data_IF_713276911047
#
_entry.id   IF_713276911047
#
_cell.length_a   1.000
_cell.length_b   1.000
_cell.length_c   1.000
_cell.angle_alpha   90.00
_cell.angle_beta   90.00
_cell.angle_gamma   90.00
#
_symmetry.space_group_name_H-M   'P 1'
#
loop_
_entity.id
_entity.type
_entity.pdbx_description
1 polymer ?
#
# COMPACT_ATOMS: atom_id res chain seq x y z
N UNK A 1 32.58 28.79 7.88
CA UNK A 1 32.78 27.26 8.35
C UNK A 1 31.71 27.20 8.78
N UNK A 2 30.38 26.10 8.20
CA UNK A 2 29.41 26.02 8.89
C UNK A 2 29.91 25.00 9.78
N UNK A 3 29.30 24.98 11.09
CA UNK A 3 29.44 24.37 12.64
C UNK A 3 28.75 23.11 12.38
N UNK A 4 29.28 21.71 11.73
CA UNK A 4 28.52 20.48 11.73
C UNK A 4 27.65 20.04 12.87
N UNK A 5 28.17 20.24 13.94
CA UNK A 5 27.12 20.26 15.45
C UNK A 5 26.25 21.02 15.67
N UNK A 6 26.27 22.68 15.15
CA UNK A 6 24.88 23.48 15.10
C UNK A 6 24.19 22.73 13.96
N UNK A 7 24.19 22.38 12.90
CA UNK A 7 23.72 22.07 11.67
C UNK A 7 22.82 20.85 12.58
N UNK A 8 23.37 19.72 12.61
CA UNK A 8 22.45 18.59 13.07
C UNK A 8 21.80 19.21 14.28
N UNK A 9 22.34 19.90 15.33
CA UNK A 9 21.72 20.31 16.53
C UNK A 9 20.12 21.03 16.38
N UNK A 10 19.91 22.16 15.43
CA UNK A 10 18.72 22.53 14.33
C UNK A 10 18.18 21.54 13.92
N UNK A 11 18.65 20.83 13.31
CA UNK A 11 17.68 20.12 12.33
C UNK A 11 17.19 18.90 13.04
N UNK A 12 17.48 18.67 14.70
CA UNK A 12 16.85 18.24 15.52
C UNK A 12 15.72 18.72 16.95
N UNK A 13 16.21 20.14 16.76
CA UNK A 13 15.25 20.96 17.81
C UNK A 13 14.06 21.51 16.42
N UNK A 14 14.01 21.59 15.66
CA UNK A 14 13.19 21.88 14.47
C UNK A 14 12.69 21.49 13.64
N UNK A 15 12.77 19.92 14.02
CA UNK A 15 12.40 18.90 12.76
C UNK A 15 10.67 19.13 12.26
N UNK A 16 10.06 18.96 13.97
CA UNK A 16 8.73 19.36 13.44
C UNK A 16 8.15 20.74 13.00
N UNK A 17 9.17 21.53 12.46
CA UNK A 17 9.06 22.65 11.73
C UNK A 17 9.40 22.44 10.18
N UNK A 18 10.32 21.95 10.10
CA UNK A 18 10.94 21.85 8.47
C UNK A 18 10.57 20.87 7.81
N UNK A 19 9.43 19.57 9.08
CA UNK A 19 9.38 17.76 8.02
C UNK A 19 7.71 18.62 6.94
N UNK A 20 7.15 19.82 7.75
CA UNK A 20 5.90 19.87 6.83
C UNK A 20 6.82 20.36 5.62
N UNK A 21 7.15 21.58 5.89
CA UNK A 21 8.21 22.14 4.96
C UNK A 21 8.93 21.65 3.89
N UNK A 22 9.43 20.61 4.41
CA UNK A 22 9.78 19.75 3.00
C UNK A 22 9.05 19.45 1.86
N UNK A 23 7.33 18.36 2.18
CA UNK A 23 6.86 18.45 1.42
C UNK A 23 5.95 19.92 0.18
N UNK A 24 6.64 20.89 0.69
CA UNK A 24 6.46 21.99 -0.24
C UNK A 24 7.48 21.99 -1.03
N UNK A 25 8.87 22.79 -0.40
CA UNK A 25 10.55 22.14 -1.00
C UNK A 25 9.81 21.04 -2.06
N UNK A 26 9.61 19.93 -2.14
CA UNK A 26 9.35 18.83 -2.89
C UNK A 26 8.85 19.56 -4.46
N UNK A 27 7.73 20.74 -4.27
CA UNK A 27 7.10 21.19 -5.35
C UNK A 27 7.45 22.26 -5.88
N UNK A 28 8.39 23.01 -5.18
CA UNK A 28 9.27 24.21 -5.70
C UNK A 28 9.89 25.15 -4.77
N UNK A 29 9.69 26.53 -4.72
CA UNK A 29 10.06 27.09 -4.23
C UNK A 29 9.39 28.42 -3.30
N UNK A 30 9.47 28.42 -1.87
CA UNK A 30 8.53 29.42 -0.79
C UNK A 30 9.41 30.82 -0.70
N UNK A 31 8.59 32.06 -1.46
CA UNK A 31 8.62 32.76 -0.70
C UNK A 31 8.69 33.15 0.76
N UNK A 32 9.75 34.64 1.27
CA UNK A 32 9.80 34.74 2.84
C UNK A 32 8.52 35.26 3.26
N UNK A 33 7.70 35.56 2.38
CA UNK A 33 5.86 35.80 3.23
C UNK A 33 5.48 34.25 3.13
N UNK A 34 5.37 33.50 2.36
CA UNK A 34 4.95 32.10 2.27
C UNK A 34 5.54 31.43 3.57
N UNK A 35 6.50 31.32 3.92
CA UNK A 35 7.51 30.62 4.95
C UNK A 35 7.20 31.07 6.59
N UNK A 36 6.68 32.78 6.49
CA UNK A 36 6.30 32.89 7.55
C UNK A 36 5.06 32.51 7.88
N UNK A 37 4.07 32.63 6.85
CA UNK A 37 2.70 32.18 7.53
C UNK A 37 2.52 30.64 7.75
N UNK A 38 3.36 29.74 7.15
CA UNK A 38 3.59 28.53 7.43
C UNK A 38 4.11 27.99 8.21
N UNK A 39 5.37 29.03 8.89
CA UNK A 39 5.83 28.86 10.61
C UNK A 39 4.38 29.18 11.29
N UNK A 40 4.61 30.65 11.68
CA UNK A 40 2.90 30.90 11.92
C UNK A 40 2.22 30.18 12.39
N UNK A 41 1.40 29.58 11.58
CA UNK A 41 0.45 28.66 10.94
C UNK A 41 0.76 27.89 12.48
N UNK A 42 2.24 26.92 12.43
CA UNK A 42 2.42 26.07 13.24
C UNK A 42 2.56 26.49 14.41
N UNK A 43 3.25 27.52 14.85
CA UNK A 43 3.74 27.73 16.59
C UNK A 43 2.96 29.36 16.36
N UNK A 44 1.07 28.83 16.84
CA UNK A 44 0.72 29.45 17.73
C UNK A 44 0.79 30.52 18.43
N UNK A 45 1.65 30.52 19.20
CA UNK A 45 2.58 31.17 20.29
C UNK A 45 3.38 32.42 20.11
N UNK A 46 4.09 31.63 18.87
CA UNK A 46 5.31 32.86 18.53
C UNK A 46 5.05 34.21 17.85
N UNK A 47 5.81 35.22 18.63
CA UNK A 47 5.89 36.50 17.46
C UNK A 47 6.36 36.22 16.02
N UNK A 48 6.28 37.12 15.42
CA UNK A 48 6.13 37.74 14.00
C UNK A 48 7.80 37.81 14.25
N UNK A 49 8.82 38.18 15.31
CA UNK A 49 10.37 38.50 15.43
C UNK A 49 10.99 37.15 15.64
N UNK A 50 10.18 35.99 16.27
CA UNK A 50 10.70 35.27 16.47
C UNK A 50 10.86 33.95 15.34
N UNK A 51 9.73 34.02 14.80
CA UNK A 51 9.45 33.75 13.38
C UNK A 51 10.69 33.65 12.43
N UNK A 52 11.36 35.19 12.35
CA UNK A 52 12.45 36.07 11.42
C UNK A 52 13.52 35.48 12.06
N UNK A 53 13.68 35.86 13.60
CA UNK A 53 14.74 35.11 13.97
C UNK A 53 15.28 33.54 13.83
N UNK A 54 14.16 32.84 14.01
CA UNK A 54 14.31 31.33 13.26
C UNK A 54 14.93 31.62 12.00
N UNK A 55 14.30 32.10 10.79
CA UNK A 55 14.81 32.15 9.48
C UNK A 55 15.93 32.21 9.16
N UNK A 56 16.64 33.50 10.13
CA UNK A 56 17.35 33.84 9.89
C UNK A 56 19.01 33.19 10.69
N UNK A 57 18.06 32.11 11.73
CA UNK A 57 19.41 31.06 12.27
C UNK A 57 19.20 30.02 10.87
N UNK A 58 18.38 29.69 10.24
CA UNK A 58 18.21 28.92 8.72
C UNK A 58 19.07 29.16 7.89
N UNK A 59 19.15 30.25 7.85
CA UNK A 59 19.49 30.94 6.21
C UNK A 59 21.59 30.86 6.96
N UNK A 60 21.86 31.43 8.32
CA UNK A 60 23.23 31.78 8.69
C UNK A 60 23.85 30.06 8.44
N UNK A 61 23.01 28.88 8.96
CA UNK A 61 23.41 27.43 9.03
C UNK A 61 23.29 26.66 7.67
N UNK A 62 23.09 27.26 6.66
CA UNK A 62 22.98 26.89 5.45
C UNK A 62 21.66 25.95 5.05
N UNK A 63 20.60 25.60 6.01
CA UNK A 63 19.81 25.03 6.40
C UNK A 63 18.77 25.71 4.81
N UNK A 64 18.52 26.72 4.62
CA UNK A 64 17.84 27.27 3.22
C UNK A 64 18.85 28.47 2.67
N UNK A 65 19.08 28.43 1.57
CA UNK A 65 19.79 28.78 0.58
C UNK A 65 18.86 30.01 -0.30
N UNK A 66 19.31 30.74 -0.62
CA UNK A 66 17.89 31.96 -1.28
C UNK A 66 18.33 31.44 -3.14
N UNK A 67 17.18 31.92 -3.61
CA UNK A 67 17.21 30.99 -4.87
C UNK A 67 18.27 31.86 -5.94
N UNK A 68 18.90 31.33 -6.66
CA UNK A 68 19.57 32.16 -7.76
C UNK A 68 18.62 32.80 -8.59
N UNK A 69 19.07 34.78 -8.89
CA UNK A 69 18.26 35.98 -9.40
C UNK A 69 16.98 35.59 -8.67
N UNK A 70 16.29 35.57 -7.63
CA UNK A 70 15.31 35.74 -6.70
C UNK A 70 15.44 35.90 -4.89
N UNK A 71 16.51 36.83 -4.45
CA UNK A 71 16.72 36.56 -3.36
C UNK A 71 15.17 36.81 -2.36
N UNK A 72 14.61 36.73 -2.69
CA UNK A 72 13.28 36.95 -1.96
C UNK A 72 12.69 35.46 -1.78
N UNK A 73 13.05 34.34 -2.54
CA UNK A 73 12.73 33.29 -2.51
C UNK A 73 14.39 31.93 -1.92
N UNK A 74 13.39 31.26 -1.76
CA UNK A 74 14.28 30.36 -0.42
C UNK A 74 13.88 28.85 -1.19
N UNK A 75 14.75 28.18 -1.14
CA UNK A 75 15.40 26.16 -1.53
C UNK A 75 15.71 25.90 0.03
N UNK A 76 15.71 24.88 0.15
CA UNK A 76 16.42 23.76 1.25
C UNK A 76 17.67 23.79 0.22
N UNK A 77 18.81 23.29 1.18
CA UNK A 77 20.43 22.83 0.84
C UNK A 77 20.25 21.70 0.19
N UNK A 78 20.52 21.39 -0.77
CA UNK A 78 20.31 19.68 -1.38
C UNK A 78 20.81 19.04 -0.48
N UNK A 79 22.16 19.40 0.18
CA UNK A 79 22.13 17.80 0.84
C UNK A 79 21.49 17.74 2.15
N UNK A 80 20.83 18.97 2.58
CA UNK A 80 20.36 18.56 3.91
C UNK A 80 18.84 18.76 3.17
N UNK A 81 18.37 18.34 2.19
CA UNK A 81 17.12 18.14 1.09
C UNK A 81 17.26 16.48 1.06
N UNK A 82 18.00 15.82 0.71
CA UNK A 82 18.67 14.68 0.79
C UNK A 82 18.58 13.80 1.70
N UNK A 83 19.33 14.56 2.98
CA UNK A 83 19.48 13.89 4.76
C UNK A 83 18.27 13.56 5.14
N UNK A 84 17.26 14.96 4.54
CA UNK A 84 15.77 14.95 5.39
C UNK A 84 14.65 14.35 4.19
N UNK A 85 14.85 14.03 3.46
CA UNK A 85 14.16 12.59 2.38
C UNK A 85 14.78 11.35 2.70
N UNK A 86 15.97 11.14 3.20
CA UNK A 86 16.38 9.75 3.55
C UNK A 86 15.72 9.38 4.92
N UNK A 87 15.90 10.54 6.02
CA UNK A 87 14.93 10.22 7.32
C UNK A 87 13.71 9.97 7.16
N UNK A 88 12.65 11.02 6.22
CA UNK A 88 11.43 10.82 5.95
C UNK A 88 10.78 9.56 5.46
N UNK A 89 12.24 8.35 5.03
CA UNK A 89 11.70 7.73 4.10
C UNK A 89 11.02 7.88 2.67
N UNK A 90 11.08 9.09 2.39
CA UNK A 90 10.95 9.75 0.91
C UNK A 90 11.49 9.39 -0.24
N UNK A 91 11.47 7.68 -0.63
CA UNK A 91 12.28 6.90 -1.29
C UNK A 91 11.73 7.57 -3.38
N UNK A 92 12.34 8.71 -3.17
CA UNK A 92 11.95 8.50 -4.88
C UNK A 92 12.77 7.71 -6.22
N UNK A 93 12.27 7.69 -6.77
CA UNK A 93 12.41 6.87 -7.67
C UNK A 93 13.58 7.34 -8.84
N UNK A 94 14.85 6.72 -8.67
CA UNK A 94 16.33 7.01 -9.27
C UNK A 94 15.84 6.84 -11.20
N UNK A 95 16.15 7.33 -11.92
CA UNK A 95 16.61 7.07 -13.38
C UNK A 95 17.64 5.77 -13.63
N UNK A 96 16.62 4.35 -14.64
CA UNK A 96 17.80 3.65 -14.53
C UNK A 96 19.22 3.58 -15.28
N UNK A 97 19.26 4.75 -15.84
CA UNK A 97 20.53 5.43 -16.57
C UNK A 97 21.12 6.10 -15.48
N UNK A 98 20.83 6.39 -14.17
CA UNK A 98 21.91 6.49 -12.90
C UNK A 98 22.63 5.53 -12.93
N UNK A 99 22.20 4.16 -12.60
CA UNK A 99 22.43 2.50 -12.47
C UNK A 99 23.66 2.65 -13.35
N UNK A 100 23.04 2.68 -14.83
CA UNK A 100 24.01 2.90 -16.16
C UNK A 100 25.49 3.58 -15.82
N UNK A 101 25.19 4.60 -15.48
CA UNK A 101 26.29 5.66 -15.51
C UNK A 101 27.28 4.89 -14.17
N UNK A 102 26.91 4.78 -13.53
CA UNK A 102 27.69 3.84 -12.46
C UNK A 102 28.34 3.14 -12.64
N UNK A 103 27.44 1.47 -13.38
CA UNK A 103 28.53 1.25 -14.15
C UNK A 103 29.28 0.78 -15.08
N UNK A 104 29.49 2.04 -15.86
CA UNK A 104 30.22 2.67 -16.82
C UNK A 104 31.70 3.04 -16.41
N UNK A 105 31.29 3.29 -15.28
CA UNK A 105 32.29 4.07 -13.97
C UNK A 105 33.18 2.90 -13.34
N UNK A 106 32.44 1.99 -12.74
CA UNK A 106 33.22 0.81 -12.49
C UNK A 106 33.66 -0.06 -13.38
N UNK A 107 33.37 -0.22 -14.77
CA UNK A 107 34.38 -0.50 -15.97
C UNK A 107 35.75 0.70 -16.10
N UNK A 108 35.24 1.85 -15.80
CA UNK A 108 36.63 2.67 -16.48
C UNK A 108 37.68 2.12 -15.30
N UNK A 109 37.41 2.30 -13.65
CA UNK A 109 37.89 1.87 -12.73
C UNK A 109 38.88 0.57 -12.49
N UNK A 110 38.22 -0.57 -13.46
CA UNK A 110 38.41 -1.79 -13.47
C UNK A 110 40.23 -1.15 -14.38
N UNK A 111 39.88 -0.91 -15.52
CA UNK A 111 40.57 -0.86 -16.89
C UNK A 111 41.89 0.68 -15.79
N UNK A 112 42.05 1.56 -14.89
CA UNK A 112 42.85 2.47 -14.45
C UNK A 112 43.15 1.40 -13.39
N UNK A 113 42.86 0.38 -12.80
CA UNK A 113 43.35 -0.52 -11.63
C UNK A 113 44.17 -1.76 -12.54
N UNK A 114 43.85 -2.40 -13.97
CA UNK A 114 44.92 -2.89 -14.56
C UNK A 114 46.32 -2.10 -14.98
N UNK A 115 46.00 -1.23 -15.55
CA UNK A 115 47.17 -0.10 -16.12
C UNK A 115 47.65 0.12 -14.64
N UNK A 116 47.70 0.56 -13.38
CA UNK A 116 48.40 0.68 -12.17
C UNK A 116 49.13 -0.55 -11.45
N UNK A 117 48.48 -1.24 -11.67
CA UNK A 117 48.58 -3.14 -11.69
C UNK A 117 50.39 -3.60 -12.73
N UNK A 118 49.64 -3.46 -14.11
CA UNK A 118 50.99 -3.33 -14.55
C UNK A 118 52.28 -2.33 -14.75
N UNK A 119 52.01 -1.14 -14.87
CA UNK A 119 53.36 -0.29 -14.39
C UNK A 119 53.61 -0.31 -12.65
N UNK A 120 53.12 -1.54 -11.49
CA UNK A 120 53.77 -1.48 -10.63
C UNK A 120 53.54 -0.48 -9.56
N UNK A 121 52.71 0.39 -9.76
CA UNK A 121 52.15 1.58 -8.83
C UNK A 121 51.39 1.43 -7.54
N UNK A 122 51.60 1.18 -6.80
CA UNK A 122 51.00 0.67 -5.52
C UNK A 122 50.05 1.42 -4.61
N UNK A 123 50.89 3.02 -5.03
CA UNK A 123 49.52 3.97 -4.36
C UNK A 123 48.67 4.26 -5.46
N UNK A 124 48.50 4.17 -6.57
CA UNK A 124 48.02 4.66 -7.80
C UNK A 124 46.80 3.45 -7.59
N UNK A 125 47.57 2.14 -7.76
CA UNK A 125 46.11 0.71 -7.73
C UNK A 125 45.59 0.96 -5.98
N UNK A 126 45.83 1.15 -4.50
CA UNK A 126 45.71 1.36 -3.71
C UNK A 126 44.61 2.33 -4.10
N UNK A 127 44.84 3.59 -4.44
CA UNK A 127 43.69 4.56 -4.77
C UNK A 127 42.54 4.28 -5.56
N UNK A 128 42.55 3.46 -6.89
CA UNK A 128 41.52 3.26 -7.63
C UNK A 128 40.59 1.78 -7.06
N UNK A 129 41.52 1.11 -6.83
CA UNK A 129 40.62 0.17 -5.51
C UNK A 129 40.08 0.67 -4.81
N UNK A 130 39.84 1.55 -3.97
CA UNK A 130 39.24 2.64 -2.95
C UNK A 130 37.79 3.56 -3.79
N UNK A 131 38.29 3.37 -4.66
CA UNK A 131 37.11 4.61 -5.53
C UNK A 131 36.54 3.42 -5.92
N UNK A 132 36.78 2.48 -6.46
CA UNK A 132 36.02 1.37 -7.13
C UNK A 132 34.79 0.82 -5.76
N UNK A 133 35.66 0.14 -4.49
CA UNK A 133 34.55 0.18 -3.31
C UNK A 133 33.68 1.08 -2.83
N UNK A 134 34.29 2.69 -3.30
CA UNK A 134 33.27 3.43 -2.70
C UNK A 134 32.17 3.90 -4.06
N UNK A 135 32.38 3.48 -5.19
CA UNK A 135 31.10 3.57 -6.37
C UNK A 135 30.29 1.67 -6.37
N UNK A 136 30.66 0.82 -6.09
CA UNK A 136 29.55 -0.03 -5.30
C UNK A 136 29.08 0.15 -4.56
N UNK A 137 29.69 0.71 -3.28
CA UNK A 137 28.67 1.24 -2.33
C UNK A 137 27.85 2.40 -2.84
N UNK A 138 27.79 3.18 -3.84
CA UNK A 138 26.91 3.94 -4.31
C UNK A 138 25.83 3.31 -5.03
N UNK A 139 26.00 2.37 -6.20
CA UNK A 139 25.20 1.56 -6.42
C UNK A 139 24.08 0.93 -5.53
N UNK A 140 24.41 0.02 -4.53
CA UNK A 140 23.99 -0.72 -3.65
C UNK A 140 22.90 0.56 -2.31
N UNK A 141 23.21 1.27 -2.26
CA UNK A 141 22.76 2.25 -1.23
C UNK A 141 21.55 2.96 -2.67
N UNK A 142 21.61 3.29 -3.99
CA UNK A 142 21.11 3.54 -4.91
C UNK A 142 19.87 2.44 -5.09
N UNK A 143 20.47 1.11 -5.31
CA UNK A 143 19.17 -0.02 -5.64
C UNK A 143 18.82 -0.27 -4.15
N UNK A 144 18.74 0.02 -3.30
CA UNK A 144 17.95 0.12 -2.03
C UNK A 144 17.33 0.98 -1.63
N UNK A 145 17.30 2.36 -2.12
CA UNK A 145 16.73 3.17 -2.19
C UNK A 145 15.30 3.22 -3.39
N UNK A 146 15.99 3.00 -4.14
CA UNK A 146 14.86 2.57 -6.19
C UNK A 146 14.05 1.52 -4.97
N UNK A 147 14.46 0.58 -4.80
CA UNK A 147 13.80 -0.74 -4.01
C UNK A 147 12.58 -0.28 -3.04
N UNK A 148 12.84 0.91 -2.36
CA UNK A 148 12.03 1.47 -1.31
C UNK A 148 10.65 2.12 -2.03
N UNK A 149 11.53 2.56 -3.18
CA UNK A 149 10.42 3.74 -4.14
C UNK A 149 9.35 2.57 -4.63
N UNK A 150 10.03 1.66 -5.19
CA UNK A 150 9.22 0.87 -6.09
C UNK A 150 8.06 0.41 -5.06
N UNK A 151 8.32 -0.18 -3.65
CA UNK A 151 7.01 -0.40 -2.69
C UNK A 151 6.33 0.84 -2.28
N UNK A 152 6.66 2.15 -2.37
CA UNK A 152 5.59 2.96 -2.18
C UNK A 152 5.14 3.09 -3.21
N UNK A 153 5.51 3.06 -4.69
CA UNK A 153 3.82 2.95 -5.27
C UNK A 153 3.00 1.95 -5.46
N UNK A 154 4.09 0.30 -5.17
CA UNK A 154 2.89 -0.19 -5.32
C UNK A 154 1.82 -0.09 -3.92
N UNK A 155 2.31 0.53 -2.59
CA UNK A 155 1.20 0.64 -1.42
C UNK A 155 0.34 1.79 -2.12
N UNK A 156 0.94 2.89 -2.35
CA UNK A 156 -0.68 4.03 -3.14
C UNK A 156 -0.93 3.35 -4.18
N UNK A 157 -0.99 2.47 -5.09
CA UNK A 157 -1.76 1.73 -5.74
C UNK A 157 -2.78 0.96 -5.15
N UNK A 158 -2.61 0.19 -4.24
CA UNK A 158 -3.26 -0.75 -3.68
C UNK A 158 -4.36 0.01 -2.41
N UNK A 159 -4.07 1.07 -1.80
CA UNK A 159 -4.80 2.06 -0.70
C UNK A 159 -5.63 2.13 -1.82
N UNK A 160 -7.08 2.11 -0.71
CA UNK A 160 -8.27 2.67 -1.27
C UNK A 160 -8.24 4.31 -1.07
N UNK A 161 -7.26 5.31 -1.17
CA UNK A 161 -7.37 6.24 -0.50
C UNK A 161 -8.25 7.17 -1.61
N UNK A 162 -9.15 7.51 -1.05
CA UNK A 162 -10.34 8.22 -1.95
C UNK A 162 -9.84 9.57 -2.68
N UNK A 163 -8.72 10.33 -2.04
CA UNK A 163 -8.52 11.43 -2.87
C UNK A 163 -7.63 11.44 -4.22
N UNK A 164 -6.97 9.95 -4.23
CA UNK A 164 -6.37 9.80 -5.86
C UNK A 164 -7.17 8.84 -6.40
N UNK A 165 -7.57 9.02 -8.03
CA UNK A 165 -8.25 8.41 -8.71
C UNK A 165 -7.62 7.59 -9.40
N UNK A 166 -8.33 6.30 -9.07
CA UNK A 166 -7.78 5.35 -9.63
C UNK A 166 -6.90 5.14 -11.18
N UNK A 167 -7.57 5.37 -11.78
CA UNK A 167 -7.04 5.56 -13.17
C UNK A 167 -5.40 6.54 -12.76
N UNK A 168 -5.31 7.67 -11.81
CA UNK A 168 -3.72 8.22 -11.77
C UNK A 168 -3.13 6.87 -11.17
N UNK A 169 -3.71 6.29 -10.35
CA UNK A 169 -2.76 4.97 -9.49
C UNK A 169 -2.19 4.32 -10.55
N UNK A 170 -2.90 3.81 -11.68
CA UNK A 170 -2.60 2.56 -12.22
C UNK A 170 -1.51 3.48 -13.44
N UNK A 171 -1.41 4.68 -13.45
CA UNK A 171 -0.81 5.37 -14.40
C UNK A 171 0.73 5.84 -14.10
N UNK A 172 0.65 5.75 -12.74
CA UNK A 172 2.27 5.83 -11.97
C UNK A 172 2.63 4.60 -12.02
N UNK A 173 1.68 3.27 -11.54
CA UNK A 173 2.19 2.06 -11.88
C UNK A 173 2.81 1.63 -13.39
N UNK A 174 2.12 2.08 -14.24
CA UNK A 174 2.87 2.01 -15.59
C UNK A 174 3.91 2.73 -16.30
N UNK A 175 4.06 3.63 -15.92
CA UNK A 175 5.25 4.74 -15.82
C UNK A 175 6.02 4.20 -15.29
N UNK A 176 5.82 3.91 -13.56
CA UNK A 176 7.34 3.15 -13.06
C UNK A 176 7.55 1.90 -13.96
N UNK A 177 6.87 1.18 -14.30
CA UNK A 177 7.13 -0.10 -15.02
C UNK A 177 7.93 0.17 -16.21
N UNK A 178 7.51 0.85 -17.36
CA UNK A 178 7.93 1.27 -18.64
C UNK A 178 9.56 1.91 -18.02
N UNK A 179 9.22 3.10 -17.29
CA UNK A 179 10.90 3.76 -17.21
C UNK A 179 11.66 3.32 -16.28
N UNK A 180 11.15 2.06 -15.34
CA UNK A 180 12.02 2.19 -14.58
C UNK A 180 12.83 0.54 -14.82
N UNK A 181 11.37 -0.13 -14.72
CA UNK A 181 11.49 -1.79 -14.11
C UNK A 181 11.97 -2.48 -15.41
N UNK A 182 11.41 -2.26 -16.41
CA UNK A 182 11.54 -2.87 -18.09
C UNK A 182 13.24 -2.75 -18.64
N UNK A 183 13.66 -1.40 -18.44
CA UNK A 183 14.90 -1.04 -18.71
C UNK A 183 16.32 -2.18 -17.69
N UNK A 184 15.53 -2.13 -16.14
CA UNK A 184 16.48 -2.76 -15.16
C UNK A 184 16.50 -3.77 -15.83
N UNK A 185 15.36 -4.91 -16.28
CA UNK A 185 15.04 -6.16 -16.66
C UNK A 185 16.16 -6.09 -17.64
N UNK A 186 16.19 -5.31 -18.81
CA UNK A 186 17.08 -5.46 -19.89
C UNK A 186 19.12 -5.29 -19.12
N UNK A 187 19.16 -4.50 -18.38
CA UNK A 187 20.01 -4.19 -17.84
C UNK A 187 20.71 -5.47 -16.77
N UNK A 188 19.97 -6.26 -16.21
CA UNK A 188 20.14 -7.44 -15.46
C UNK A 188 20.18 -8.65 -16.07
N UNK A 189 20.06 -8.84 -16.98
CA UNK A 189 19.65 -10.06 -18.32
C UNK A 189 21.13 -10.37 -18.40
N UNK A 190 21.45 -12.22 -18.36
CA UNK A 190 22.43 -12.65 -18.49
C UNK A 190 23.93 -11.90 -19.03
N UNK A 191 23.28 -11.19 -20.18
CA UNK A 191 23.99 -10.93 -21.42
C UNK A 191 23.79 -8.96 -21.22
N UNK A 192 23.05 -8.51 -20.67
CA UNK A 192 23.25 -7.18 -19.81
C UNK A 192 24.20 -6.13 -19.77
N UNK A 193 24.26 -4.86 -19.79
CA UNK A 193 25.29 -4.17 -19.48
C UNK A 193 25.49 -4.41 -17.80
N UNK A 194 25.01 -4.81 -17.14
CA UNK A 194 25.50 -4.79 -15.47
C UNK A 194 26.00 -6.07 -15.47
N UNK A 195 25.74 -7.57 -15.94
CA UNK A 195 26.26 -8.84 -15.95
C UNK A 195 27.55 -8.34 -16.35
N UNK A 196 27.81 -7.52 -18.00
CA UNK A 196 29.22 -7.60 -18.26
C UNK A 196 29.79 -6.70 -18.19
N UNK A 197 29.55 -5.56 -16.61
CA UNK A 197 30.16 -4.58 -16.14
C UNK A 197 30.90 -5.24 -15.16
N UNK A 198 29.73 -6.29 -14.30
CA UNK A 198 30.40 -7.11 -13.21
C UNK A 198 31.57 -8.26 -13.15
N UNK A 199 31.16 -8.62 -14.31
CA UNK A 199 32.53 -9.78 -14.65
C UNK A 199 33.69 -9.20 -15.45
N UNK A 200 33.38 -7.96 -15.72
CA UNK A 200 34.96 -7.53 -16.25
C UNK A 200 35.84 -6.97 -14.70
N UNK A 201 35.12 -6.39 -14.24
CA UNK A 201 36.16 -5.84 -12.61
C UNK A 201 36.32 -7.21 -11.59
N UNK A 202 35.07 -8.00 -12.10
CA UNK A 202 35.67 -9.41 -10.84
C UNK A 202 36.75 -10.30 -11.95
N UNK A 203 36.73 -10.58 -12.94
CA UNK A 203 37.88 -10.77 -13.66
C UNK A 203 39.27 -9.86 -13.36
N UNK A 204 39.27 -8.83 -13.21
CA UNK A 204 40.48 -7.89 -13.62
C UNK A 204 41.11 -8.39 -11.60
N UNK A 205 40.08 -8.27 -10.36
CA UNK A 205 40.15 -8.35 -9.55
C UNK A 205 40.86 -9.95 -9.14
N UNK A 206 40.14 -10.69 -9.38
CA UNK A 206 40.80 -12.59 -9.46
C UNK A 206 42.13 -12.49 -9.86
N UNK A 207 42.10 -11.60 -11.19
CA UNK A 207 43.71 -11.56 -11.83
C UNK A 207 44.80 -10.97 -10.85
N UNK A 208 44.39 -9.86 -10.23
CA UNK A 208 45.05 -9.04 -9.39
C UNK A 208 45.59 -10.38 -8.19
N UNK A 209 44.71 -10.52 -7.55
CA UNK A 209 44.89 -11.68 -6.39
C UNK A 209 45.41 -13.10 -6.90
N UNK A 210 45.57 -13.55 -8.15
CA UNK A 210 46.60 -14.64 -8.30
C UNK A 210 47.94 -13.95 -9.32
N UNK A 211 48.45 -12.71 -9.39
CA UNK A 211 49.52 -12.30 -9.64
C UNK A 211 49.82 -12.06 -8.47
N UNK A 212 49.56 -11.56 -7.33
CA UNK A 212 50.19 -10.67 -6.19
C UNK A 212 50.88 -12.11 -5.22
N UNK A 213 49.89 -13.20 -5.14
CA UNK A 213 50.44 -14.86 -4.88
C UNK A 213 51.75 -14.75 -5.36
N UNK A 214 51.81 -14.57 -6.93
CA UNK A 214 52.95 -15.29 -7.34
C UNK A 214 54.06 -14.17 -7.47
N UNK A 215 53.99 -12.91 -7.67
CA UNK A 215 54.71 -11.69 -7.39
C UNK A 215 54.75 -11.13 -6.33
N UNK A 216 54.86 -11.17 -5.08
CA UNK A 216 54.83 -10.64 -3.91
C UNK A 216 53.04 -9.59 -4.05
N UNK A 217 53.24 -8.93 -2.69
CA UNK A 217 52.38 -8.29 -2.64
C UNK A 217 52.61 -6.84 -2.80
N UNK A 218 51.52 -5.93 -3.79
CA UNK A 218 51.78 -4.83 -3.83
C UNK A 218 50.67 -3.93 -3.36
N UNK A 219 49.46 -4.57 -2.93
CA UNK A 219 48.75 -3.91 -2.31
C UNK A 219 47.83 -5.12 -1.15
N UNK A 220 46.99 -4.54 -0.31
CA UNK A 220 46.70 -5.28 0.92
C UNK A 220 45.33 -6.08 0.48
N UNK A 221 45.83 -7.48 0.40
CA UNK A 221 44.89 -8.68 0.04
C UNK A 221 43.27 -8.54 0.50
N UNK A 222 43.17 -8.20 1.71
CA UNK A 222 42.04 -7.96 2.51
C UNK A 222 40.78 -6.64 2.21
N UNK A 223 41.80 -5.85 1.24
CA UNK A 223 40.78 -4.52 1.19
C UNK A 223 40.61 -5.26 -1.02
N UNK A 224 41.41 -6.25 -1.77
CA UNK A 224 40.81 -6.88 -2.82
C UNK A 224 39.57 -7.89 -2.48
N UNK A 225 39.74 -8.45 -1.56
CA UNK A 225 38.99 -9.61 -1.25
C UNK A 225 37.45 -9.04 -0.70
N UNK A 226 37.65 -7.83 0.37
CA UNK A 226 36.41 -7.06 0.45
C UNK A 226 35.85 -6.77 -0.56
N UNK A 227 36.83 -6.10 -1.52
CA UNK A 227 36.01 -5.33 -2.71
C UNK A 227 35.05 -6.10 -3.94
N UNK A 228 36.07 -7.33 -3.91
CA UNK A 228 35.51 -8.61 -4.71
C UNK A 228 34.00 -9.07 -3.96
N UNK A 229 34.24 -9.69 -2.93
CA UNK A 229 32.73 -9.76 -2.45
C UNK A 229 31.72 -8.78 -2.43
N UNK A 230 31.96 -7.52 -1.97
CA UNK A 230 31.11 -6.64 -2.19
C UNK A 230 30.49 -6.55 -3.98
N UNK A 231 31.47 -6.50 -4.93
CA UNK A 231 30.70 -7.07 -6.45
C UNK A 231 29.67 -8.06 -6.73
N UNK A 232 29.76 -9.08 -5.61
CA UNK A 232 28.62 -10.06 -5.72
C UNK A 232 27.45 -10.11 -5.17
N UNK A 233 28.14 -9.34 -3.73
CA UNK A 233 26.93 -8.60 -3.14
C UNK A 233 26.78 -7.67 -3.87
N UNK A 234 26.73 -6.97 -4.72
CA UNK A 234 25.80 -5.60 -5.21
C UNK A 234 24.89 -6.33 -6.56
N UNK A 235 25.59 -7.17 -7.36
CA UNK A 235 25.20 -8.06 -8.33
C UNK A 235 23.80 -9.11 -7.65
N UNK A 236 23.70 -10.03 -6.74
CA UNK A 236 22.79 -10.27 -5.98
C UNK A 236 21.92 -9.42 -5.32
N UNK A 237 22.29 -8.28 -4.95
CA UNK A 237 21.13 -7.60 -4.62
C UNK A 237 20.27 -6.89 -5.68
N UNK A 238 21.33 -6.77 -6.75
CA UNK A 238 20.95 -5.82 -7.86
C UNK A 238 19.65 -7.27 -9.16
N UNK A 239 19.40 -8.17 -8.66
CA UNK A 239 18.61 -9.58 -8.76
C UNK A 239 17.16 -9.95 -7.80
N UNK A 240 17.69 -9.22 -6.79
CA UNK A 240 16.75 -9.44 -5.06
C UNK A 240 15.96 -8.37 -5.59
N UNK A 241 16.51 -6.88 -5.80
CA UNK A 241 15.52 -6.06 -5.57
C UNK A 241 14.16 -5.78 -7.53
N UNK A 242 15.34 -6.14 -8.56
CA UNK A 242 14.66 -6.67 -9.76
C UNK A 242 13.34 -7.54 -9.55
N UNK A 243 13.65 -9.05 -8.50
CA UNK A 243 12.89 -9.73 -8.71
C UNK A 243 11.72 -9.39 -7.86
N UNK A 244 12.10 -8.79 -6.49
CA UNK A 244 11.05 -7.78 -5.64
C UNK A 244 10.11 -7.03 -6.39
N UNK A 245 10.47 -6.10 -7.63
CA UNK A 245 9.98 -5.05 -8.11
C UNK A 245 9.22 -5.69 -9.07
N UNK A 246 9.21 -6.26 -9.95
CA UNK A 246 8.56 -7.85 -10.63
C UNK A 246 7.23 -8.17 -10.02
N UNK A 247 7.50 -8.71 -8.39
CA UNK A 247 6.21 -9.66 -8.03
C UNK A 247 5.56 -8.58 -7.24
N UNK A 248 5.93 -7.27 -6.97
CA UNK A 248 4.79 -6.30 -6.40
C UNK A 248 4.38 -5.49 -7.64
N UNK A 249 4.98 -5.05 -8.76
CA UNK A 249 4.40 -4.39 -9.58
C UNK A 249 3.47 -4.62 -11.06
N UNK A 250 4.31 -6.30 -11.34
CA UNK A 250 3.56 -7.50 -12.76
C UNK A 250 1.87 -7.53 -12.37
N UNK A 251 1.62 -7.88 -11.08
CA UNK A 251 0.30 -8.28 -10.84
C UNK A 251 -0.82 -6.77 -11.35
N UNK A 252 -0.27 -5.64 -10.89
CA UNK A 252 -1.27 -4.23 -10.79
C UNK A 252 -0.74 -4.00 -12.32
N UNK A 253 0.10 -4.46 -12.92
CA UNK A 253 0.05 -3.63 -14.31
C UNK A 253 -0.89 -4.29 -15.11
N UNK A 254 -0.86 -6.34 -14.75
CA UNK A 254 -2.14 -7.08 -15.39
C UNK A 254 -3.10 -6.10 -15.43
N UNK A 255 -3.85 -6.02 -13.79
CA UNK A 255 -5.02 -5.36 -13.30
C UNK A 255 -5.09 -4.55 -14.09
N UNK A 256 -4.60 -3.20 -14.10
CA UNK A 256 -4.71 -2.52 -14.85
C UNK A 256 -4.87 -2.25 -16.47
N UNK A 257 -4.44 -3.07 -17.16
CA UNK A 257 -4.45 -3.67 -18.16
C UNK A 257 -5.75 -4.50 -18.33
N UNK A 258 -6.17 -5.08 -17.94
CA UNK A 258 -7.30 -6.04 -17.64
C UNK A 258 -8.80 -4.93 -17.59
N UNK A 259 -8.49 -3.94 -16.69
CA UNK A 259 -10.02 -2.96 -16.74
C UNK A 259 -9.64 -2.26 -17.57
N UNK A 260 -8.29 -1.52 -18.03
CA UNK A 260 -8.76 -0.85 -19.54
C UNK A 260 -9.19 -1.53 -20.80
N UNK A 261 -9.16 -2.92 -20.87
CA UNK A 261 -9.56 -3.54 -21.67
C UNK A 261 -11.09 -3.85 -21.51
N UNK A 262 -11.37 -4.39 -20.29
CA UNK A 262 -12.74 -4.60 -20.04
C UNK A 262 -13.49 -2.90 -20.38
N UNK A 263 -12.93 -1.60 -19.99
CA UNK A 263 -13.21 -0.48 -20.20
C UNK A 263 -13.72 -0.06 -21.72
N UNK A 264 -12.28 0.03 -22.50
CA UNK A 264 -12.52 0.02 -23.89
C UNK A 264 -13.88 -1.08 -25.11
N UNK A 265 -13.44 -2.49 -24.45
CA UNK A 265 -14.23 -3.93 -24.90
C UNK A 265 -16.09 -2.91 -24.86
N UNK A 266 -16.27 -2.71 -23.28
CA UNK A 266 -17.45 -2.52 -23.14
C UNK A 266 -17.74 -0.69 -23.76
N UNK A 267 -17.25 0.39 -23.94
CA UNK A 267 -17.26 1.41 -24.61
C UNK A 267 -17.47 1.43 -26.28
N UNK A 268 -16.95 0.12 -27.21
CA UNK A 268 -17.13 -0.73 -28.29
C UNK A 268 -18.65 -0.99 -28.35
N UNK A 269 -18.69 -2.28 -27.36
CA UNK A 269 -19.82 -2.78 -27.18
C UNK A 269 -21.25 -1.53 -27.13
N UNK A 270 -21.20 -0.56 -26.31
CA UNK A 270 -22.03 0.39 -26.07
C UNK A 270 -22.25 0.90 -27.38
N UNK A 271 -21.36 1.66 -28.34
CA UNK A 271 -21.04 2.07 -29.78
C UNK A 271 -21.86 1.46 -30.67
N UNK A 272 -21.61 -0.12 -30.76
CA UNK A 272 -21.98 -0.57 -31.24
C UNK A 272 -23.24 -1.23 -31.27
N UNK A 273 -23.90 -1.00 -29.60
CA UNK A 273 -25.32 -1.31 -29.88
C UNK A 273 -25.80 -0.85 -29.88
N UNK A 274 -25.89 1.32 -29.91
CA UNK A 274 -25.79 2.34 -30.36
C UNK A 274 -25.89 2.63 -31.95
N UNK A 275 -25.53 1.74 -32.94
CA UNK A 275 -25.58 2.22 -34.07
C UNK A 275 -26.67 0.96 -34.53
N UNK A 276 -26.45 -0.19 -33.94
CA UNK A 276 -26.81 -1.20 -34.52
C UNK A 276 -27.85 -2.04 -34.35
N UNK A 277 -28.24 -1.83 -32.98
CA UNK A 277 -29.12 -2.15 -31.96
C UNK A 277 -28.35 -3.26 -30.94
N UNK A 278 -29.02 -4.22 -29.94
CA UNK A 278 -28.22 -5.08 -29.52
C UNK A 278 -27.56 -6.20 -30.22
N UNK A 279 -28.05 -6.38 -31.43
CA UNK A 279 -27.77 -7.70 -31.87
C UNK A 279 -26.51 -7.64 -32.40
N UNK A 280 -26.00 -6.27 -32.50
CA UNK A 280 -24.44 -6.68 -33.49
C UNK A 280 -23.43 -6.47 -32.36
N UNK A 281 -23.96 -7.00 -31.21
CA UNK A 281 -22.70 -7.42 -30.06
C UNK A 281 -22.92 -8.88 -30.15
N UNK A 282 -22.18 -9.44 -30.52
CA UNK A 282 -21.28 -10.78 -30.24
C UNK A 282 -21.81 -11.59 -28.54
N UNK A 283 -22.76 -12.48 -29.31
CA UNK A 283 -23.65 -13.44 -27.89
C UNK A 283 -22.79 -13.82 -26.81
N UNK A 284 -21.81 -14.22 -27.10
CA UNK A 284 -20.35 -14.45 -26.37
C UNK A 284 -19.73 -13.77 -25.69
N UNK A 285 -20.15 -12.53 -25.92
CA UNK A 285 -19.80 -10.95 -24.92
C UNK A 285 -20.73 -10.63 -23.77
N UNK A 286 -22.17 -11.03 -24.12
CA UNK A 286 -22.73 -10.65 -23.01
C UNK A 286 -22.88 -11.98 -21.88
N UNK A 287 -23.18 -11.33 -20.20
CA UNK A 287 -23.26 -12.32 -19.79
C UNK A 287 -24.98 -12.86 -19.85
N UNK A 288 -24.88 -13.91 -20.46
CA UNK A 288 -26.24 -14.97 -20.81
C UNK A 288 -27.43 -14.63 -19.35
N UNK A 289 -27.87 -13.61 -18.77
CA UNK A 289 -28.99 -13.63 -17.67
C UNK A 289 -30.29 -13.76 -18.82
N UNK A 290 -29.70 -14.40 -19.98
CA UNK A 290 -31.51 -14.59 -20.60
C UNK A 290 -31.85 -16.03 -20.45
N UNK A 291 -32.60 -16.17 -19.71
CA UNK A 291 -34.01 -17.76 -20.46
C UNK A 291 -33.60 -17.77 -22.07
N UNK A 292 -33.51 -18.70 -22.30
CA UNK A 292 -34.11 -18.83 -23.54
C UNK A 292 -35.43 -18.84 -23.61
N UNK A 293 -36.21 -18.09 -23.82
CA UNK A 293 -37.78 -18.49 -24.43
C UNK A 293 -37.88 -19.60 -25.72
N UNK A 294 -38.10 -20.31 -25.56
CA UNK A 294 -38.45 -21.25 -27.00
C UNK A 294 -39.34 -20.74 -27.64
N UNK A 295 -39.47 -20.60 -29.14
CA UNK A 295 -40.06 -19.84 -29.93
C UNK A 295 -41.01 -21.52 -30.41
N UNK A 296 -40.51 -22.63 -30.09
CA UNK A 296 -40.90 -23.63 -30.21
C UNK A 296 -42.43 -23.99 -29.22
N UNK A 297 -43.62 -24.05 -29.62
CA UNK A 297 -44.78 -24.45 -29.12
C UNK A 297 -44.12 -25.86 -29.65
N UNK A 298 -44.13 -26.56 -28.61
CA UNK A 298 -43.22 -28.34 -29.23
C UNK A 298 -44.40 -28.74 -30.08
N UNK A 299 -45.02 -30.37 -29.92
CA UNK A 299 -45.64 -31.13 -30.71
C UNK A 299 -47.27 -30.82 -30.65
N UNK A 300 -47.73 -31.39 -31.75
CA UNK A 300 -49.41 -30.85 -31.88
C UNK A 300 -50.33 -30.86 -30.52
N UNK A 301 -50.03 -31.93 -29.75
CA UNK A 301 -50.77 -31.74 -28.55
C UNK A 301 -50.24 -30.50 -27.45
N UNK A 302 -49.12 -30.33 -27.86
CA UNK A 302 -48.52 -29.40 -26.76
C UNK A 302 -49.26 -27.92 -27.02
N UNK A 303 -48.79 -27.28 -28.03
CA UNK A 303 -49.97 -26.52 -28.88
C UNK A 303 -51.59 -26.57 -28.50
N UNK A 304 -52.08 -27.56 -28.99
CA UNK A 304 -53.47 -27.72 -28.29
C UNK A 304 -53.54 -27.35 -26.79
N UNK A 305 -53.03 -28.32 -25.82
CA UNK A 305 -52.89 -27.87 -24.49
C UNK A 305 -52.67 -26.36 -24.05
N UNK A 306 -51.40 -25.62 -25.07
CA UNK A 306 -51.33 -24.03 -24.66
C UNK A 306 -52.36 -23.22 -24.91
N UNK A 307 -53.19 -23.69 -26.62
CA UNK A 307 -54.31 -23.06 -26.50
C UNK A 307 -55.72 -23.21 -25.56
N UNK A 308 -55.73 -24.78 -25.30
CA UNK A 308 -56.93 -24.61 -24.55
C UNK A 308 -56.45 -23.75 -23.24
N UNK A 309 -55.26 -23.85 -22.46
CA UNK A 309 -54.63 -23.07 -21.03
C UNK A 309 -55.23 -21.37 -21.45
N UNK A 310 -54.93 -21.02 -23.25
CA UNK A 310 -55.17 -19.63 -23.61
C UNK A 310 -56.70 -19.09 -23.48
N UNK A 311 -57.60 -20.04 -23.99
CA UNK A 311 -58.88 -20.19 -23.70
C UNK A 311 -59.50 -19.93 -22.13
N UNK A 312 -59.12 -20.77 -21.63
CA UNK A 312 -59.11 -20.83 -20.13
C UNK A 312 -58.31 -19.44 -19.54
N UNK A 313 -58.25 -19.14 -20.09
CA UNK A 313 -56.83 -17.97 -19.37
C UNK A 313 -57.63 -16.98 -18.76
N UNK A 314 -57.95 -16.64 -17.14
CA UNK A 314 -58.13 -15.90 -16.68
C UNK A 314 -56.88 -15.20 -15.99
N UNK A 315 -56.97 -13.69 -16.81
CA UNK A 315 -55.82 -12.68 -16.37
C UNK A 315 -55.15 -12.42 -15.13
N UNK A 316 -54.40 -13.29 -14.41
CA UNK A 316 -53.22 -12.85 -12.97
C UNK A 316 -52.85 -11.78 -13.34
N UNK A 317 -53.67 -10.56 -12.37
CA UNK A 317 -52.93 -8.99 -12.65
C UNK A 317 -51.66 -8.81 -12.25
N UNK A 318 -50.75 -9.00 -13.29
CA UNK A 318 -49.23 -9.37 -13.00
C UNK A 318 -49.15 -7.84 -12.14
N UNK A 319 -48.82 -7.89 -10.40
CA UNK A 319 -48.83 -6.75 -9.73
C UNK A 319 -47.22 -5.67 -9.78
N UNK A 320 -47.08 -5.33 -10.95
CA UNK A 320 -46.18 -4.30 -10.84
C UNK A 320 -45.79 -3.24 -9.47
N UNK A 321 -44.30 -3.60 -9.50
CA UNK A 321 -44.06 -2.97 -7.87
C UNK A 321 -44.34 -1.81 -8.44
N UNK A 322 -45.35 -0.86 -7.88
CA UNK A 322 -45.81 0.22 -7.71
C UNK A 322 -44.78 0.83 -7.03
N UNK A 323 -44.42 1.94 -7.51
CA UNK A 323 -43.20 3.05 -6.45
C UNK A 323 -44.24 3.68 -5.39
N UNK A 324 -44.34 3.07 -3.53
CA UNK A 324 -44.64 3.21 -3.16
C UNK A 324 -46.12 3.72 -2.59
N UNK A 325 -46.74 3.29 -3.44
CA UNK A 325 -48.64 3.53 -2.79
C UNK A 325 -48.67 2.82 -1.09
N UNK A 326 -48.65 3.98 -0.42
CA UNK A 326 -49.11 3.83 1.35
C UNK A 326 -50.33 2.59 1.50
N UNK A 327 -49.50 1.71 1.83
CA UNK A 327 -51.00 0.40 2.06
C UNK A 327 -50.95 1.14 3.57
N UNK A 328 -52.30 1.41 3.71
CA UNK A 328 -53.15 1.03 5.31
C UNK A 328 -52.72 -0.80 5.24
N UNK A 329 -51.74 -1.51 5.87
CA UNK A 329 -51.67 -2.02 6.46
C UNK A 329 -50.77 -2.29 7.69
N UNK A 330 -50.99 -3.11 8.17
CA UNK A 330 -50.38 -2.64 10.04
C UNK A 330 -48.71 -2.83 9.40
N UNK A 331 -48.22 -1.58 9.72
CA UNK A 331 -47.17 -1.01 9.33
C UNK A 331 -45.79 -2.30 9.58
N UNK A 332 -45.13 -2.94 8.99
CA UNK A 332 -43.94 -4.02 9.34
C UNK A 332 -43.47 -3.28 10.27
N UNK A 333 -43.62 -3.72 11.48
CA UNK A 333 -42.69 -3.62 12.31
C UNK A 333 -41.41 -3.37 11.57
N UNK A 334 -40.73 -2.14 12.39
CA UNK A 334 -39.70 -1.77 11.52
C UNK A 334 -38.24 -2.61 12.23
N UNK A 335 -37.17 -2.85 11.73
CA UNK A 335 -36.21 -4.05 12.56
C UNK A 335 -35.69 -3.13 13.41
N UNK A 336 -35.59 -4.09 14.40
CA UNK A 336 -35.15 -3.32 15.92
C UNK A 336 -33.59 -2.59 15.76
N UNK A 337 -33.24 -1.60 16.20
CA UNK A 337 -32.16 -1.48 15.57
C UNK A 337 -31.20 -1.65 16.80
N UNK A 338 -30.16 -1.75 16.88
CA UNK A 338 -29.17 -2.28 17.57
C UNK A 338 -29.20 -1.58 18.56
N UNK A 339 -28.70 0.10 18.75
CA UNK A 339 -29.17 0.75 19.84
C UNK A 339 -30.16 0.29 20.57
N UNK A 340 -31.30 0.22 20.15
CA UNK A 340 -33.00 -0.01 21.10
C UNK A 340 -32.79 -1.43 21.53
N UNK A 341 -32.21 -2.37 20.58
CA UNK A 341 -31.53 -3.81 21.80
C UNK A 341 -30.98 -3.70 22.89
N UNK A 342 -29.78 -3.25 23.12
CA UNK A 342 -29.10 -2.83 24.06
C UNK A 342 -29.62 -1.66 25.00
N UNK A 343 -30.24 -0.66 24.84
CA UNK A 343 -31.06 0.02 25.80
C UNK A 343 -32.25 -0.78 26.54
N UNK A 344 -32.92 -1.52 25.55
CA UNK A 344 -33.90 -2.95 26.11
C UNK A 344 -33.22 -3.27 27.15
N UNK A 345 -31.75 -3.94 27.21
CA UNK A 345 -31.14 -5.25 27.55
C UNK A 345 -30.49 -4.72 28.77
N UNK A 346 -30.19 -3.37 28.74
CA UNK A 346 -29.54 -2.58 30.03
C UNK A 346 -30.97 -2.26 31.45
N UNK A 347 -31.99 -2.08 30.48
CA UNK A 347 -33.32 -1.90 31.96
C UNK A 347 -33.62 -3.17 32.09
N UNK A 348 -33.64 -4.47 31.31
CA UNK A 348 -33.85 -5.62 32.03
C UNK A 348 -32.89 -6.41 33.07
N UNK A 349 -31.66 -5.60 33.76
CA UNK A 349 -30.71 -6.12 34.23
C UNK A 349 -31.44 -6.21 35.18
N UNK A 350 -31.24 -7.19 36.19
CA UNK A 350 -30.17 -8.31 36.10
C UNK A 350 -30.85 -9.13 35.40
N UNK A 351 -30.64 -9.91 34.56
CA UNK A 351 -31.15 -10.85 33.40
C UNK A 351 -30.75 -12.09 33.87
N UNK A 352 -31.40 -13.36 34.05
CA UNK A 352 -31.17 -14.45 34.71
C UNK A 352 -30.68 -15.49 33.54
N UNK A 353 -31.57 -15.14 32.40
CA UNK A 353 -31.15 -15.81 31.04
C UNK A 353 -31.40 -15.33 30.20
N UNK A 354 -29.78 -15.00 29.27
CA UNK A 354 -30.40 -14.18 27.66
C UNK A 354 -31.54 -14.79 26.83
N UNK A 355 -30.94 -16.18 26.62
CA UNK A 355 -31.51 -16.52 25.74
C UNK A 355 -33.50 -16.29 25.70
N UNK A 356 -33.63 -17.29 27.19
CA UNK A 356 -35.07 -17.04 27.67
C UNK A 356 -36.05 -15.58 27.48
N UNK A 357 -34.78 -14.58 27.89
CA UNK A 357 -34.99 -12.74 27.53
C UNK A 357 -35.52 -12.98 26.30
N UNK A 358 -34.56 -13.16 25.00
CA UNK A 358 -34.96 -13.34 23.45
C UNK A 358 -36.02 -13.66 22.84
N UNK A 359 -36.56 -15.07 23.89
CA UNK A 359 -37.42 -15.65 22.95
C UNK A 359 -38.74 -15.27 23.48
N UNK A 360 -39.20 -13.75 24.53
CA UNK A 360 -40.03 -13.12 25.46
C UNK A 360 -40.06 -12.33 24.57
N UNK A 361 -38.72 -11.19 24.30
CA UNK A 361 -38.93 -9.85 23.65
C UNK A 361 -39.43 -10.24 22.27
N UNK A 362 -38.95 -11.10 21.53
CA UNK A 362 -39.33 -11.58 20.20
C UNK A 362 -39.91 -13.25 19.57
N UNK A 363 -41.22 -13.21 20.28
CA UNK A 363 -41.81 -14.13 20.29
C UNK A 363 -42.18 -14.78 18.73
N UNK A 364 -42.26 -13.83 17.88
CA UNK A 364 -42.05 -13.69 16.20
C UNK A 364 -40.96 -13.92 15.46
N UNK A 365 -39.98 -13.99 16.23
CA UNK A 365 -38.61 -13.96 15.77
C UNK A 365 -38.06 -15.43 14.96
N UNK A 366 -37.42 -15.06 13.42
CA UNK A 366 -36.44 -15.86 12.78
C UNK A 366 -35.54 -16.57 14.02
N UNK A 367 -35.46 -18.06 13.55
CA UNK A 367 -34.29 -18.44 14.91
C UNK A 367 -33.01 -18.19 14.39
N UNK A 368 -32.72 -17.69 13.35
CA UNK A 368 -30.91 -17.02 12.67
C UNK A 368 -31.03 -15.45 13.24
N UNK A 369 -32.14 -14.64 13.27
CA UNK A 369 -32.39 -13.79 14.36
C UNK A 369 -32.34 -13.17 14.98
N UNK A 370 -32.73 -14.79 16.25
CA UNK A 370 -32.73 -14.52 17.63
C UNK A 370 -31.19 -14.82 18.13
N UNK A 371 -30.49 -16.02 17.36
CA UNK A 371 -28.91 -16.42 17.40
C UNK A 371 -28.19 -15.14 16.74
N UNK A 372 -28.78 -14.38 16.02
CA UNK A 372 -27.73 -12.80 15.81
C UNK A 372 -27.17 -12.52 17.24
N UNK A 373 -28.93 -11.84 17.21
CA UNK A 373 -29.25 -11.23 18.64
C UNK A 373 -28.27 -11.51 20.18
N UNK A 374 -28.50 -12.61 20.07
CA UNK A 374 -27.57 -13.37 21.48
C UNK A 374 -26.10 -13.72 21.21
N UNK A 375 -25.60 -13.96 19.93
CA UNK A 375 -24.33 -13.67 19.52
C UNK A 375 -23.64 -12.55 19.87
N UNK A 376 -24.71 -11.17 19.58
CA UNK A 376 -23.82 -10.35 19.87
C UNK A 376 -24.05 -9.17 21.51
N UNK A 377 -25.60 -9.35 21.66
CA UNK A 377 -25.64 -8.89 23.15
C UNK A 377 -25.13 -9.86 24.33
N UNK A 378 -24.14 -10.94 23.81
CA UNK A 378 -23.06 -11.80 25.18
C UNK A 378 -22.13 -11.28 24.64
N UNK A 379 -21.49 -10.81 23.69
CA UNK A 379 -20.36 -10.09 23.34
C UNK A 379 -19.99 -8.86 23.56
N UNK A 380 -20.94 -8.01 24.03
CA UNK A 380 -21.25 -6.39 24.35
C UNK A 380 -20.24 -6.28 25.57
N UNK A 381 -19.08 -5.47 25.70
CA UNK A 381 -18.75 -4.92 27.26
C UNK A 381 -19.43 -4.02 28.23
N UNK A 382 -20.61 -3.99 27.94
CA UNK A 382 -21.58 -3.42 28.59
C UNK A 382 -21.46 -4.12 29.94
N UNK A 383 -22.11 -5.72 29.50
CA UNK A 383 -22.43 -6.19 30.61
C UNK A 383 -21.45 -7.75 31.69
N UNK A 384 -21.45 -7.72 32.58
CA UNK A 384 -21.09 -8.68 33.03
C UNK A 384 -22.11 -10.00 33.06
N UNK A 385 -20.48 -11.04 32.25
CA UNK A 385 -21.77 -12.40 32.41
C UNK A 385 -21.26 -13.61 33.17
N UNK A 386 -22.07 -14.24 33.30
CA UNK A 386 -21.93 -15.24 33.85
C UNK A 386 -22.75 -16.68 33.15
N UNK A 387 -21.57 -17.93 32.91
CA UNK A 387 -21.99 -18.28 31.30
C UNK A 387 -22.98 -19.37 32.33
N UNK A 388 -24.11 -19.96 32.00
CA UNK A 388 -25.04 -20.93 32.73
C UNK A 388 -24.85 -22.40 32.03
N UNK A 389 -25.36 -23.67 32.95
CA UNK A 389 -25.21 -24.74 31.81
C UNK A 389 -26.05 -24.84 30.34
N UNK A 390 -25.37 -26.31 29.95
CA UNK A 390 -26.67 -26.19 28.51
C UNK A 390 -27.88 -26.71 28.85
N UNK A 391 -28.89 -25.89 28.04
CA UNK A 391 -30.41 -26.07 27.94
C UNK A 391 -31.54 -26.36 26.64
N UNK A 392 -31.83 -26.74 26.50
CA UNK A 392 -32.25 -26.67 25.54
C UNK A 392 -33.48 -25.48 25.51
N UNK A 393 -33.72 -24.50 24.18
CA UNK A 393 -34.39 -23.34 23.97
C UNK A 393 -35.16 -23.91 22.80
N UNK A 394 -36.46 -23.88 22.64
CA UNK A 394 -37.32 -24.04 21.42
C UNK A 394 -37.69 -22.71 21.07
N UNK A 395 -36.72 -22.62 19.62
CA UNK A 395 -37.63 -20.90 19.26
C UNK A 395 -38.68 -21.68 18.25
N UNK A 396 -39.31 -20.88 17.69
CA UNK A 396 -40.43 -21.40 16.21
C UNK A 396 -40.24 -22.23 15.10
N UNK A 397 -38.74 -22.41 14.78
CA UNK A 397 -38.52 -23.31 13.81
C UNK A 397 -37.75 -24.24 14.27
N UNK A 398 -37.41 -24.32 15.29
CA UNK A 398 -35.66 -25.40 16.08
C UNK A 398 -35.95 -25.26 17.20
N UNK A 399 -35.42 -26.44 17.89
CA UNK A 399 -35.12 -26.96 18.85
C UNK A 399 -33.70 -26.51 18.94
N UNK A 400 -32.79 -25.54 20.03
CA UNK A 400 -31.83 -25.26 19.75
C UNK A 400 -30.77 -25.56 21.20
N UNK A 401 -29.75 -26.06 21.27
CA UNK A 401 -29.06 -26.68 22.96
C UNK A 401 -27.80 -25.91 23.06
N UNK A 402 -28.01 -25.10 24.03
CA UNK A 402 -26.33 -24.23 23.37
C UNK A 402 -26.58 -23.66 25.20
N UNK A 403 -25.29 -23.36 25.97
CA UNK A 403 -25.07 -22.66 27.12
C UNK A 403 -25.23 -20.65 26.91
N UNK A 404 -26.50 -21.05 27.89
CA UNK A 404 -26.69 -19.16 27.72
C UNK A 404 -26.05 -18.35 29.10
N UNK A 405 -26.09 -17.03 28.96
CA UNK A 405 -25.52 -16.08 29.80
C UNK A 405 -26.83 -15.37 30.47
N UNK A 406 -26.21 -15.52 32.25
CA UNK A 406 -26.85 -14.25 32.72
C UNK A 406 -25.87 -13.43 32.58
N UNK A 407 -26.63 -11.98 32.71
CA UNK A 407 -26.30 -10.81 32.26
C UNK A 407 -26.47 -9.86 33.55
N UNK A 408 -25.73 -9.34 34.11
CA UNK A 408 -25.63 -8.57 35.30
C UNK A 408 -25.10 -6.69 34.58
N UNK A 409 -25.16 -6.00 35.63
CA UNK A 409 -24.72 -4.38 35.45
C UNK A 409 -23.12 -4.74 35.60
N UNK A 410 -22.65 -3.99 34.41
CA UNK A 410 -21.16 -3.86 35.01
C UNK A 410 -20.69 -3.30 36.09
N UNK A 411 -20.20 -3.93 37.65
CA UNK A 411 -19.43 -3.30 38.47
C UNK A 411 -18.52 -2.98 38.29
N UNK A 412 -17.95 -1.15 38.62
CA UNK A 412 -16.49 -0.89 38.45
C UNK A 412 -16.01 -1.65 39.82
N UNK A 413 -15.29 -2.80 38.85
CA UNK A 413 -14.55 -3.29 39.64
C UNK A 413 -13.07 -3.40 39.51
N UNK A 414 -12.58 -2.08 39.40
CA UNK A 414 -10.79 -1.59 39.90
C UNK A 414 -10.50 -2.50 41.15
N UNK A 415 -10.11 -3.19 41.15
CA UNK A 415 -9.72 -4.19 42.45
C UNK A 415 -9.47 -5.59 42.50
N UNK A 416 -8.74 -6.36 41.38
CA UNK A 416 -8.23 -7.76 41.61
C UNK A 416 -7.21 -8.03 40.47
N UNK A 417 -6.34 -7.35 40.44
CA UNK A 417 -5.09 -7.54 39.86
C UNK A 417 -4.08 -8.08 40.81
N UNK A 418 -4.32 -8.96 41.34
CA UNK A 418 -3.34 -9.61 42.66
C UNK A 418 -3.60 -10.95 42.58
N UNK A 419 -2.61 -12.24 42.44
CA UNK A 419 -2.74 -13.60 43.15
C UNK A 419 -3.71 -14.65 42.40
N UNK A 420 -3.21 -14.98 41.01
CA UNK A 420 -1.58 -15.65 40.97
C UNK A 420 -1.75 -16.88 40.09
N UNK A 421 -0.48 -16.70 39.24
CA UNK A 421 -0.58 -18.19 38.68
C UNK A 421 -0.29 -19.43 39.86
N UNK A 422 -0.45 -20.42 39.47
CA UNK A 422 0.63 -21.98 39.65
C UNK A 422 -0.65 -22.96 39.19
N UNK A 423 0.13 -24.25 38.47
CA UNK A 423 -0.55 -25.14 38.19
C UNK A 423 -0.92 -25.47 36.51
N UNK A 424 -0.39 -26.05 35.66
CA UNK A 424 0.69 -27.06 35.57
C UNK A 424 -0.12 -28.98 35.54
N UNK A 425 -1.01 -29.36 34.22
CA UNK A 425 -0.22 -30.56 33.97
C UNK A 425 -1.09 -30.23 32.14
#
# INVERSE_FOLDING_TARGET
>A
MIEPKRVLRALAEHWALLEPLCEHFDQGTLSLSELRLQLGAQQQDSTPQDITNLLDVWIRLDILVPVAKSPNRFELNAQIHDFLSYLRREHRLGLCLEIEAYLRHLERLAGYIQDAFEVRDANDLARQLRLLDMRVRDVLKKLANDEQALVAVADRAKTSDRQIPLRQRYAEVLATWDEYVEPMIQLVNADGAFEQGVRKVENVLLRLLTEQQRLGHLVDDDMLLRTHARILEMQTSAQLTLRHARELLLPLREEARRHNAVTRGAALALSAIRRKGLDAVPQAAMPMFTRPQSTFLGSASQVEAYVYALARFEPKPARFPKASGTRKGQAPRAPRTVKEMLERCEDALPMPDLMVWLLEQEPTGETDELLYWFSRLSRDKRFARERLERREYFTREHRVSLRSFALLAAKDEQAEHSESTVHAS
#
